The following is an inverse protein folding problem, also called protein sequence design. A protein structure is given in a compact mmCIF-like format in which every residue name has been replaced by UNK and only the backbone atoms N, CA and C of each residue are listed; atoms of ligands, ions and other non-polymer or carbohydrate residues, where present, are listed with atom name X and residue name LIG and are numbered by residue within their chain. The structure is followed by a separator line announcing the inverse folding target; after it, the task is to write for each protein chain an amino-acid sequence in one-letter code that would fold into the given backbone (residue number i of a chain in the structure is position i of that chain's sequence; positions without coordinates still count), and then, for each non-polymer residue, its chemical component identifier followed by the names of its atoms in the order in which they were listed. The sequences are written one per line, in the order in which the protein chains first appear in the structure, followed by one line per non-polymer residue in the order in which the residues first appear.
data_IF_465296682473
#
_entry.id   IF_465296682473
#
_cell.length_a   1.000
_cell.length_b   1.000
_cell.length_c   1.000
_cell.angle_alpha   90.00
_cell.angle_beta   90.00
_cell.angle_gamma   90.00
#
_symmetry.space_group_name_H-M   'P 1'
#
loop_
_entity.id
_entity.type
_entity.pdbx_description
1 polymer ?
#
# COMPACT_ATOMS: atom_id res chain seq x y z
N UNK A 1 -42.99 18.75 44.75
CA UNK A 1 -44.36 18.85 44.69
C UNK A 1 -44.96 17.41 44.17
N UNK A 2 -45.28 16.19 45.39
CA UNK A 2 -46.18 14.70 45.21
C UNK A 2 -46.59 14.44 43.91
N UNK A 3 -46.89 12.78 44.15
CA UNK A 3 -46.98 12.14 42.76
C UNK A 3 -47.97 11.22 42.48
N UNK A 4 -47.79 10.50 41.97
CA UNK A 4 -48.71 9.14 42.04
C UNK A 4 -49.48 8.88 40.51
N UNK A 5 -50.30 7.83 40.38
CA UNK A 5 -50.01 6.23 41.03
C UNK A 5 -49.48 4.69 40.29
N UNK A 6 -49.16 3.58 40.31
CA UNK A 6 -49.25 1.79 40.62
C UNK A 6 -51.01 1.26 40.09
N UNK A 7 -51.04 0.29 39.44
CA UNK A 7 -50.92 -1.11 40.24
C UNK A 7 -51.91 -1.83 39.13
N UNK A 8 -51.38 -3.10 39.38
CA UNK A 8 -52.18 -4.38 38.58
C UNK A 8 -51.37 -5.64 38.87
N UNK A 9 -51.44 -6.09 40.33
CA UNK A 9 -52.10 -7.04 40.66
C UNK A 9 -51.84 -8.75 39.23
N UNK A 10 -51.65 -10.07 39.48
CA UNK A 10 -51.25 -10.57 40.85
C UNK A 10 -51.20 -12.22 41.20
N UNK A 11 -50.57 -12.99 41.74
CA UNK A 11 -51.08 -14.55 42.19
C UNK A 11 -50.62 -15.56 41.10
N UNK A 12 -49.71 -16.83 41.33
CA UNK A 12 -50.08 -17.59 42.51
C UNK A 12 -48.96 -18.36 42.44
N UNK A 13 -48.34 -19.11 43.83
CA UNK A 13 -47.82 -20.34 44.12
C UNK A 13 -48.64 -21.61 43.66
N UNK A 14 -48.21 -22.72 44.05
CA UNK A 14 -47.13 -23.63 44.35
C UNK A 14 -46.61 -25.26 43.83
N UNK A 15 -45.49 -25.36 44.38
CA UNK A 15 -44.85 -27.08 45.14
C UNK A 15 -45.07 -28.36 43.99
N UNK A 16 -43.63 -28.49 44.28
CA UNK A 16 -43.45 -30.19 44.76
C UNK A 16 -41.99 -30.39 44.08
N UNK A 17 -41.19 -31.11 44.21
CA UNK A 17 -40.38 -32.01 45.75
C UNK A 17 -40.23 -33.27 44.83
N UNK A 18 -39.24 -33.34 45.63
CA UNK A 18 -38.30 -34.88 45.21
C UNK A 18 -36.63 -34.95 45.56
N UNK A 19 -36.68 -36.05 46.96
CA UNK A 19 -35.29 -36.68 46.78
C UNK A 19 -34.88 -37.86 46.59
N UNK A 20 -33.77 -37.98 46.51
CA UNK A 20 -33.11 -38.62 47.66
C UNK A 20 -31.67 -39.61 47.03
N UNK A 21 -30.77 -39.09 48.17
CA UNK A 21 -29.23 -39.58 47.77
C UNK A 21 -29.09 -41.31 47.34
N UNK A 22 -27.68 -41.65 46.88
CA UNK A 22 -27.26 -43.03 46.54
C UNK A 22 -25.28 -42.82 46.17
N UNK A 23 -24.48 -43.42 46.92
CA UNK A 23 -23.40 -43.57 45.62
C UNK A 23 -23.20 -45.34 46.73
N UNK A 24 -22.30 -45.89 46.65
CA UNK A 24 -20.89 -45.80 46.12
C UNK A 24 -20.01 -46.81 45.30
N UNK A 25 -18.88 -47.02 44.84
CA UNK A 25 -17.52 -48.25 44.69
C UNK A 25 -17.50 -48.70 43.53
N UNK A 26 -16.68 -49.18 42.69
CA UNK A 26 -15.06 -48.94 43.19
C UNK A 26 -14.64 -50.37 42.46
N UNK A 27 -13.58 -50.29 41.15
CA UNK A 27 -13.06 -51.44 41.01
C UNK A 27 -12.25 -51.26 39.78
N UNK A 28 -10.85 -52.11 40.14
CA UNK A 28 -9.25 -52.15 39.94
C UNK A 28 -9.27 -53.55 38.46
N UNK A 29 -8.59 -53.02 37.46
CA UNK A 29 -7.19 -53.94 37.00
C UNK A 29 -7.19 -54.35 36.05
N UNK A 30 -6.23 -54.59 35.52
CA UNK A 30 -5.26 -55.10 34.10
C UNK A 30 -5.09 -54.79 32.62
N UNK A 31 -4.56 -55.29 31.59
CA UNK A 31 -3.22 -55.74 32.15
C UNK A 31 -1.92 -55.13 31.34
N UNK A 32 -1.18 -55.98 31.18
CA UNK A 32 0.74 -56.23 30.59
C UNK A 32 0.83 -56.30 29.20
N UNK A 33 1.43 -56.13 28.93
CA UNK A 33 2.45 -56.95 27.84
C UNK A 33 2.29 -56.55 25.84
N UNK A 34 3.23 -56.73 25.18
CA UNK A 34 4.89 -57.23 24.84
C UNK A 34 5.14 -56.71 23.60
N UNK A 35 6.43 -56.52 23.89
CA UNK A 35 7.64 -56.42 22.40
C UNK A 35 6.98 -57.74 21.78
N UNK A 36 7.68 -57.78 20.46
CA UNK A 36 9.27 -58.17 20.54
C UNK A 36 9.80 -57.99 19.24
N UNK A 37 11.35 -58.39 18.63
CA UNK A 37 12.02 -57.69 18.30
C UNK A 37 12.15 -58.45 16.63
N UNK A 38 12.69 -57.94 15.64
CA UNK A 38 12.99 -58.51 14.07
C UNK A 38 13.44 -59.99 14.14
N UNK A 39 13.47 -60.15 12.58
CA UNK A 39 14.81 -61.01 12.22
C UNK A 39 14.98 -60.13 10.67
N UNK A 40 16.17 -60.46 10.39
CA UNK A 40 17.02 -60.47 8.74
C UNK A 40 16.58 -61.22 7.63
N UNK A 41 17.22 -60.98 6.73
CA UNK A 41 17.23 -62.45 5.22
C UNK A 41 16.74 -62.19 4.62
N UNK A 42 16.38 -61.84 3.34
CA UNK A 42 18.41 -62.15 2.74
C UNK A 42 18.00 -61.83 0.63
N UNK A 43 19.35 -61.53 0.55
CA UNK A 43 19.85 -61.94 -1.20
C UNK A 43 19.75 -62.83 -1.31
N UNK A 44 20.12 -63.42 -2.39
CA UNK A 44 20.58 -62.67 -3.66
C UNK A 44 20.47 -63.56 -4.47
N UNK A 45 20.54 -63.86 -6.09
CA UNK A 45 21.04 -64.56 -7.34
C UNK A 45 19.96 -64.34 -8.39
N UNK A 46 19.98 -64.99 -9.70
CA UNK A 46 21.15 -64.79 -10.46
C UNK A 46 20.47 -65.33 -12.15
N UNK A 47 21.54 -64.74 -12.84
CA UNK A 47 21.52 -65.51 -14.00
C UNK A 47 20.56 -64.69 -15.19
N UNK A 48 21.19 -63.62 -15.80
CA UNK A 48 22.19 -64.65 -17.26
C UNK A 48 21.61 -65.12 -18.14
N UNK A 49 21.74 -64.53 -19.56
CA UNK A 49 21.53 -65.44 -20.47
C UNK A 49 20.70 -64.92 -21.71
N UNK A 50 21.51 -64.66 -23.39
CA UNK A 50 20.88 -64.53 -24.50
C UNK A 50 19.96 -63.77 -24.92
N UNK A 51 20.14 -63.10 -26.30
CA UNK A 51 20.84 -63.15 -27.48
C UNK A 51 20.06 -62.63 -28.60
N UNK A 52 20.28 -61.74 -29.21
CA UNK A 52 20.64 -61.40 -31.05
C UNK A 52 19.07 -60.58 -31.49
N UNK A 53 19.11 -59.99 -32.19
CA UNK A 53 18.43 -59.61 -33.29
C UNK A 53 18.72 -58.30 -33.57
N UNK A 54 19.22 -57.17 -34.18
CA UNK A 54 19.41 -56.85 -35.83
C UNK A 54 18.00 -56.02 -35.79
N UNK A 55 18.04 -55.09 -36.48
CA UNK A 55 18.46 -53.81 -37.10
C UNK A 55 17.74 -52.89 -37.24
N UNK A 56 18.85 -51.38 -37.27
CA UNK A 56 18.34 -50.30 -38.15
C UNK A 56 17.63 -49.42 -37.72
N UNK A 57 17.34 -48.28 -36.92
CA UNK A 57 17.07 -47.19 -37.43
C UNK A 57 17.39 -45.95 -36.49
N UNK A 58 18.11 -45.13 -37.69
CA UNK A 58 18.69 -43.92 -37.50
C UNK A 58 18.66 -43.12 -36.23
N UNK A 59 19.45 -41.88 -35.98
CA UNK A 59 20.02 -41.27 -34.71
C UNK A 59 19.12 -40.39 -34.53
N UNK A 60 18.91 -39.81 -33.25
CA UNK A 60 18.67 -38.41 -32.77
C UNK A 60 19.68 -38.09 -32.12
N UNK A 61 19.97 -37.17 -32.66
CA UNK A 61 20.79 -36.07 -32.06
C UNK A 61 20.39 -35.57 -31.02
N UNK A 62 20.93 -35.51 -29.73
CA UNK A 62 20.36 -34.21 -28.76
C UNK A 62 20.92 -33.08 -29.46
N UNK A 63 19.38 -31.90 -28.98
CA UNK A 63 19.41 -30.74 -29.47
C UNK A 63 20.53 -29.95 -28.58
N UNK A 64 20.61 -28.97 -29.40
CA UNK A 64 21.73 -27.74 -28.82
C UNK A 64 20.93 -27.03 -27.52
N UNK A 65 21.53 -27.35 -26.25
CA UNK A 65 21.35 -26.37 -24.91
C UNK A 65 21.25 -24.76 -25.47
N UNK A 66 19.79 -24.60 -25.42
CA UNK A 66 19.93 -22.92 -26.05
C UNK A 66 20.05 -21.79 -24.82
N UNK A 67 21.31 -21.20 -24.72
CA UNK A 67 21.67 -20.49 -23.62
C UNK A 67 21.08 -19.14 -23.32
N UNK A 68 20.14 -18.71 -22.44
CA UNK A 68 19.41 -17.52 -22.24
C UNK A 68 19.95 -16.31 -22.90
N UNK A 69 19.49 -15.67 -24.48
CA UNK A 69 19.99 -14.50 -24.91
C UNK A 69 19.48 -13.17 -23.42
N UNK A 70 20.71 -12.63 -23.51
CA UNK A 70 20.19 -11.02 -22.73
C UNK A 70 19.53 -10.33 -23.50
N UNK A 71 17.94 -10.46 -23.02
CA UNK A 71 17.53 -8.89 -23.45
C UNK A 71 17.70 -8.03 -23.02
N UNK A 72 18.92 -7.20 -24.23
CA UNK A 72 19.05 -5.57 -23.91
C UNK A 72 17.82 -4.64 -23.92
N UNK A 73 17.49 -4.26 -22.89
CA UNK A 73 16.36 -3.30 -22.40
C UNK A 73 16.20 -1.99 -23.16
N UNK A 74 15.65 -1.73 -24.44
CA UNK A 74 15.95 -0.84 -25.41
C UNK A 74 14.41 -0.32 -25.43
N UNK A 75 13.94 -0.74 -24.53
CA UNK A 75 12.29 0.02 -24.94
C UNK A 75 12.01 0.30 -23.29
N UNK A 76 12.49 1.46 -22.60
CA UNK A 76 11.99 2.20 -21.30
C UNK A 76 13.03 3.70 -21.55
N UNK A 77 12.80 4.16 -22.49
CA UNK A 77 13.82 5.31 -23.16
C UNK A 77 12.42 6.11 -23.57
N UNK A 78 11.12 6.86 -23.45
CA UNK A 78 10.45 7.87 -24.49
C UNK A 78 9.44 8.58 -22.92
N UNK A 79 9.85 8.95 -21.70
CA UNK A 79 9.57 10.00 -20.77
C UNK A 79 10.70 10.66 -20.90
N UNK A 80 10.65 11.87 -21.90
CA UNK A 80 11.31 13.24 -21.48
C UNK A 80 11.01 14.50 -22.59
N UNK A 81 10.51 15.32 -22.23
CA UNK A 81 9.49 16.86 -22.81
C UNK A 81 10.86 17.06 -23.92
N UNK A 82 10.63 16.66 -24.90
CA UNK A 82 11.58 17.30 -26.59
C UNK A 82 10.92 18.92 -26.73
N UNK A 83 11.80 19.53 -26.87
CA UNK A 83 10.94 20.83 -27.90
C UNK A 83 11.17 20.87 -28.82
N UNK A 84 10.06 20.65 -28.90
CA UNK A 84 9.40 21.12 -30.39
C UNK A 84 10.51 22.24 -31.59
N UNK A 85 11.13 22.22 -32.81
CA UNK A 85 11.21 22.91 -33.24
C UNK A 85 10.88 22.89 -35.24
N UNK A 86 10.93 23.45 -36.05
CA UNK A 86 10.61 23.76 -37.34
C UNK A 86 9.28 23.50 -38.12
N UNK A 87 8.51 24.47 -38.40
CA UNK A 87 9.13 25.44 -39.44
C UNK A 87 8.06 26.77 -40.16
N UNK A 88 8.29 27.04 -41.05
CA UNK A 88 9.54 27.71 -41.91
C UNK A 88 9.59 29.55 -41.99
N UNK A 89 10.49 29.86 -42.63
CA UNK A 89 11.16 31.46 -42.92
C UNK A 89 10.04 32.17 -44.11
N UNK A 90 9.78 33.48 -43.84
CA UNK A 90 10.15 34.52 -44.49
C UNK A 90 10.61 35.67 -43.72
N UNK A 91 11.73 36.02 -44.59
CA UNK A 91 11.39 37.41 -45.66
C UNK A 91 12.25 38.82 -44.68
N UNK A 92 13.50 39.14 -44.80
CA UNK A 92 13.88 40.46 -44.73
C UNK A 92 13.69 41.76 -44.91
N UNK A 93 14.08 43.17 -44.93
CA UNK A 93 15.08 43.61 -44.07
C UNK A 93 15.24 44.68 -43.51
N UNK A 94 16.40 45.34 -43.24
CA UNK A 94 17.41 46.47 -42.34
C UNK A 94 16.83 47.65 -41.37
N UNK A 95 17.59 47.60 -40.84
CA UNK A 95 18.19 49.03 -40.08
C UNK A 95 18.68 48.94 -38.85
N UNK A 96 19.10 49.74 -38.06
CA UNK A 96 20.67 50.82 -38.40
C UNK A 96 21.19 50.55 -37.13
N UNK A 97 22.73 51.01 -36.84
CA UNK A 97 23.58 51.53 -35.91
C UNK A 97 23.65 51.16 -34.60
N UNK A 98 24.95 50.46 -34.39
CA UNK A 98 25.81 51.47 -33.53
C UNK A 98 25.22 51.00 -32.04
N UNK A 99 26.31 51.16 -31.17
CA UNK A 99 28.04 51.05 -31.15
C UNK A 99 28.57 49.98 -30.10
N UNK A 100 30.10 50.59 -30.05
CA UNK A 100 31.05 49.83 -29.35
C UNK A 100 31.27 50.67 -27.68
N UNK A 101 31.64 50.30 -26.80
CA UNK A 101 32.61 49.99 -25.59
C UNK A 101 32.14 48.92 -24.30
N UNK A 102 33.18 48.44 -23.90
CA UNK A 102 34.52 48.39 -23.76
C UNK A 102 34.80 48.71 -22.25
N UNK A 103 35.66 47.70 -22.15
CA UNK A 103 35.97 47.73 -20.39
C UNK A 103 36.42 46.33 -19.84
N UNK A 104 37.64 45.65 -19.59
CA UNK A 104 38.03 44.24 -19.22
C UNK A 104 38.81 44.84 -17.34
N UNK A 105 37.76 43.45 -16.94
CA UNK A 105 39.31 42.97 -15.98
C UNK A 105 38.77 42.55 -14.86
N UNK A 106 39.03 41.04 -14.52
CA UNK A 106 39.72 40.20 -14.28
C UNK A 106 39.83 39.17 -13.36
N UNK A 107 39.40 37.88 -13.13
CA UNK A 107 39.56 37.11 -12.16
C UNK A 107 39.70 35.49 -12.19
N UNK A 108 40.22 34.93 -12.38
CA UNK A 108 40.94 33.48 -11.79
C UNK A 108 39.92 31.96 -11.86
N UNK A 109 40.39 31.16 -13.04
CA UNK A 109 39.96 30.01 -13.36
C UNK A 109 39.90 29.09 -12.14
N UNK A 110 38.83 28.44 -12.15
CA UNK A 110 38.89 27.03 -11.60
C UNK A 110 38.15 26.16 -12.49
N UNK A 111 39.05 25.56 -12.95
CA UNK A 111 38.45 24.25 -13.94
C UNK A 111 37.71 23.50 -13.15
N UNK A 112 36.15 23.04 -13.05
CA UNK A 112 35.10 22.28 -13.06
C UNK A 112 34.33 21.26 -14.00
N UNK A 113 35.02 20.09 -14.00
CA UNK A 113 33.98 19.31 -14.98
C UNK A 113 32.74 19.47 -15.19
N UNK A 114 32.07 18.43 -16.74
CA UNK A 114 30.62 18.87 -17.34
C UNK A 114 29.60 18.05 -16.11
N UNK A 115 29.15 18.86 -15.69
CA UNK A 115 27.84 18.68 -14.85
C UNK A 115 27.21 17.40 -15.15
N UNK A 116 26.95 16.88 -14.03
CA UNK A 116 26.29 15.73 -14.37
C UNK A 116 24.92 15.90 -14.40
N UNK A 117 23.88 15.59 -15.43
CA UNK A 117 23.00 16.21 -15.36
C UNK A 117 22.32 15.95 -14.33
N UNK A 118 21.00 16.22 -13.58
CA UNK A 118 20.44 16.38 -12.36
C UNK A 118 19.25 15.73 -13.46
N UNK A 119 18.77 14.38 -12.77
CA UNK A 119 18.12 13.50 -13.37
C UNK A 119 16.37 13.68 -12.56
N UNK A 120 15.80 14.95 -13.17
CA UNK A 120 14.74 15.11 -12.32
C UNK A 120 13.66 13.72 -11.64
N UNK A 121 14.21 13.34 -10.30
CA UNK A 121 13.46 12.42 -9.70
C UNK A 121 11.67 12.86 -10.24
N UNK A 122 11.35 11.39 -10.17
CA UNK A 122 9.48 11.63 -10.38
C UNK A 122 9.35 11.67 -9.13
N UNK A 123 8.29 12.60 -9.53
CA UNK A 123 7.36 13.28 -7.89
C UNK A 123 7.11 11.82 -6.93
N UNK A 124 7.61 11.70 -6.07
CA UNK A 124 7.74 11.22 -4.82
C UNK A 124 6.63 12.02 -3.97
N UNK A 125 5.24 11.56 -4.06
CA UNK A 125 3.84 12.44 -3.38
C UNK A 125 4.34 12.90 -1.90
N UNK A 126 5.50 12.68 -1.64
CA UNK A 126 6.00 13.55 -0.31
C UNK A 126 6.93 14.54 -0.68
N UNK A 127 7.83 14.13 -1.74
CA UNK A 127 9.15 14.79 -1.57
C UNK A 127 9.44 16.27 -0.74
N UNK A 128 8.61 16.80 -0.90
CA UNK A 128 8.75 18.56 -0.49
C UNK A 128 7.70 18.88 0.73
N UNK A 129 7.08 17.68 1.17
CA UNK A 129 5.99 18.37 1.96
C UNK A 129 6.01 18.10 3.23
N UNK A 130 5.94 19.31 4.28
CA UNK A 130 6.15 18.75 6.06
C UNK A 130 5.03 17.98 6.67
N UNK A 131 5.15 17.42 7.51
CA UNK A 131 4.10 16.10 7.81
C UNK A 131 3.23 17.39 8.21
N UNK A 132 1.84 16.96 8.12
CA UNK A 132 0.72 17.91 9.02
C UNK A 132 0.14 18.41 7.84
N UNK A 133 1.57 19.26 7.11
CA UNK A 133 0.90 21.29 6.21
C UNK A 133 0.04 20.68 5.15
N UNK A 134 -0.63 19.78 4.29
CA UNK A 134 -0.85 19.25 3.74
C UNK A 134 -2.33 18.63 3.52
N UNK A 135 -3.35 18.40 4.97
CA UNK A 135 -3.92 17.94 5.33
C UNK A 135 -5.58 18.30 4.64
N UNK A 136 -5.07 19.37 4.51
CA UNK A 136 -6.44 20.68 4.47
C UNK A 136 -6.69 21.08 5.56
N UNK A 137 -7.96 22.02 5.67
CA UNK A 137 -8.03 22.13 7.36
C UNK A 137 -8.98 20.78 7.74
N UNK A 138 -8.32 20.12 8.54
CA UNK A 138 -8.68 19.15 9.18
C UNK A 138 -9.44 19.76 10.24
N UNK A 139 -10.55 19.29 10.30
CA UNK A 139 -11.69 19.97 10.83
C UNK A 139 -11.15 20.31 12.22
N UNK A 140 -11.02 21.67 12.55
CA UNK A 140 -10.90 22.33 13.59
C UNK A 140 -12.12 21.46 14.63
N UNK A 141 -12.17 20.86 15.71
CA UNK A 141 -13.07 20.78 16.39
C UNK A 141 -13.47 22.54 16.99
N UNK A 142 -14.38 22.62 16.30
CA UNK A 142 -15.02 24.21 16.73
C UNK A 142 -15.59 24.31 18.48
N UNK A 143 -15.20 23.36 19.15
CA UNK A 143 -15.21 23.62 20.58
C UNK A 143 -13.89 23.20 21.59
N UNK A 144 -12.94 24.48 21.23
CA UNK A 144 -12.33 24.09 22.64
C UNK A 144 -11.53 26.19 22.30
N UNK A 145 -12.14 26.25 23.44
CA UNK A 145 -11.63 27.15 24.50
C UNK A 145 -9.92 27.15 24.69
N UNK A 146 -9.44 27.87 24.12
CA UNK A 146 -8.05 27.42 24.99
C UNK A 146 -8.06 27.30 27.00
N UNK A 147 -8.30 25.96 27.04
CA UNK A 147 -7.79 25.84 28.10
C UNK A 147 -6.94 26.36 29.11
N UNK A 148 -7.17 26.87 30.24
CA UNK A 148 -5.50 27.17 30.98
C UNK A 148 -4.64 26.39 30.49
N UNK A 149 -3.00 26.34 30.71
CA UNK A 149 -2.34 25.60 31.12
C UNK A 149 -2.31 24.53 32.11
N UNK A 150 -2.53 23.40 31.67
CA UNK A 150 -3.10 22.51 32.65
C UNK A 150 -1.58 21.67 32.63
N UNK A 151 -1.34 21.47 33.58
CA UNK A 151 -0.17 21.07 33.85
C UNK A 151 -0.30 19.54 33.06
N UNK A 152 0.62 19.67 31.98
CA UNK A 152 -0.02 18.05 31.52
C UNK A 152 -0.26 16.84 32.32
N UNK A 153 -1.33 15.97 32.13
CA UNK A 153 -1.55 15.03 33.36
C UNK A 153 -0.40 13.42 32.49
N UNK A 154 -0.74 14.16 30.82
CA UNK A 154 0.74 12.92 30.51
C UNK A 154 2.30 13.25 30.57
N UNK A 155 2.91 14.25 31.59
CA UNK A 155 3.66 14.20 32.36
C UNK A 155 4.73 13.04 32.56
N UNK A 156 5.53 11.81 31.79
CA UNK A 156 5.64 11.26 32.73
C UNK A 156 7.27 11.14 33.23
N UNK A 157 7.99 11.41 34.45
CA UNK A 157 9.10 11.90 34.83
C UNK A 157 9.59 10.85 34.24
N UNK A 158 9.87 9.30 33.72
CA UNK A 158 10.71 8.25 33.29
C UNK A 158 10.66 8.34 31.96
N UNK A 159 9.61 8.89 31.09
CA UNK A 159 9.14 9.18 29.64
C UNK A 159 10.45 10.02 29.11
N UNK A 160 10.24 9.77 27.61
CA UNK A 160 11.23 10.55 26.72
C UNK A 160 10.59 12.06 26.17
N UNK A 161 11.14 12.91 26.23
CA UNK A 161 11.13 14.66 25.94
C UNK A 161 10.31 14.42 24.76
N UNK A 162 8.88 15.02 24.78
CA UNK A 162 7.97 14.93 23.64
C UNK A 162 8.47 15.60 22.20
N UNK A 163 9.67 16.61 22.15
CA UNK A 163 9.90 16.91 21.32
C UNK A 163 11.24 15.70 20.50
N UNK A 164 11.66 15.17 21.43
CA UNK A 164 12.54 13.97 21.45
C UNK A 164 11.98 12.66 20.30
N UNK A 165 10.72 12.76 20.85
CA UNK A 165 9.92 11.65 20.04
C UNK A 165 9.88 11.97 18.86
N UNK A 166 8.86 13.40 18.80
CA UNK A 166 8.77 13.58 17.64
C UNK A 166 9.66 13.48 16.23
N UNK A 167 10.53 14.28 17.19
CA UNK A 167 11.90 14.45 16.13
C UNK A 167 12.50 12.77 15.50
N UNK A 168 12.97 12.32 16.81
CA UNK A 168 12.72 10.40 16.14
C UNK A 168 11.78 9.78 15.42
N UNK A 169 10.39 10.29 15.68
CA UNK A 169 9.50 10.03 14.42
C UNK A 169 9.47 10.54 13.21
N UNK A 170 10.46 11.60 13.07
CA UNK A 170 10.72 12.11 11.48
C UNK A 170 9.65 13.44 11.24
N UNK A 171 9.06 14.35 12.19
CA UNK A 171 8.78 15.00 12.25
C UNK A 171 9.31 15.93 11.48
N UNK A 172 10.21 16.49 12.73
CA UNK A 172 11.08 17.85 11.81
C UNK A 172 12.48 17.55 12.87
N UNK A 173 13.31 18.86 13.00
CA UNK A 173 14.33 19.02 14.12
C UNK A 173 13.96 18.83 15.50
N UNK A 174 14.26 18.54 16.67
CA UNK A 174 13.97 18.72 18.00
C UNK A 174 13.60 20.47 18.00
N UNK A 175 14.17 21.13 17.60
CA UNK A 175 14.11 22.75 17.70
C UNK A 175 12.40 23.06 17.24
N UNK A 176 12.47 22.43 16.09
CA UNK A 176 11.34 22.70 15.25
C UNK A 176 10.01 22.14 15.93
N UNK A 177 10.37 20.78 16.50
CA UNK A 177 9.11 20.04 17.49
C UNK A 177 9.07 20.75 18.60
N UNK A 178 9.71 21.65 19.18
CA UNK A 178 9.52 22.69 20.27
C UNK A 178 8.46 23.44 20.03
N UNK A 179 8.87 24.10 18.76
CA UNK A 179 7.82 25.45 17.95
C UNK A 179 6.70 24.97 17.86
N UNK A 180 6.63 23.46 17.49
CA UNK A 180 5.25 23.36 17.09
C UNK A 180 4.71 23.17 18.26
N UNK A 181 4.59 22.85 19.05
CA UNK A 181 4.63 22.71 20.88
C UNK A 181 4.24 23.89 21.34
N UNK A 182 5.04 24.82 21.06
CA UNK A 182 4.61 25.87 21.61
C UNK A 182 3.43 26.85 20.67
N UNK A 183 3.13 26.59 19.28
CA UNK A 183 2.13 26.61 18.32
C UNK A 183 0.87 25.87 18.86
N UNK A 184 0.89 25.11 19.73
CA UNK A 184 -0.03 24.16 20.35
C UNK A 184 -0.99 23.22 18.51
N UNK A 185 0.22 22.83 18.07
CA UNK A 185 0.16 22.32 16.96
C UNK A 185 -0.10 20.34 17.25
N UNK A 186 0.48 20.27 18.61
CA UNK A 186 0.40 19.07 19.25
C UNK A 186 -0.14 18.56 19.78
N UNK A 187 -0.82 17.27 19.54
CA UNK A 187 -2.07 16.61 20.53
C UNK A 187 -1.39 15.34 21.74
N UNK A 188 -1.53 15.27 22.60
CA UNK A 188 -1.31 13.72 22.93
C UNK A 188 -2.36 13.42 24.11
N UNK A 189 -2.77 12.14 23.38
CA UNK A 189 -4.15 11.22 23.93
C UNK A 189 -5.23 12.18 23.73
N UNK A 190 -5.11 13.21 22.76
CA UNK A 190 -6.40 14.37 22.17
C UNK A 190 -6.57 15.61 22.95
N UNK A 191 -5.26 15.35 23.68
CA UNK A 191 -4.99 16.82 24.50
C UNK A 191 -4.10 18.20 24.02
N UNK A 192 -4.27 19.08 23.71
CA UNK A 192 -3.14 19.89 23.03
C UNK A 192 -2.06 20.14 24.20
N UNK A 193 -0.69 20.11 24.04
CA UNK A 193 0.34 19.98 24.29
C UNK A 193 0.99 21.43 24.11
N UNK A 194 1.15 22.71 24.83
CA UNK A 194 1.68 23.72 24.73
C UNK A 194 3.32 23.87 25.39
N UNK A 195 2.96 23.20 26.41
CA UNK A 195 4.02 23.24 27.28
C UNK A 195 5.25 22.78 26.68
N UNK A 196 6.32 23.07 27.16
CA UNK A 196 8.02 22.51 26.36
C UNK A 196 8.31 21.93 27.20
N UNK A 197 9.17 20.91 27.46
CA UNK A 197 9.65 19.97 28.50
C UNK A 197 9.00 18.82 28.90
N UNK A 198 7.33 18.80 28.49
CA UNK A 198 7.06 17.47 28.78
C UNK A 198 7.22 16.45 27.90
N UNK A 199 7.18 15.31 29.20
CA UNK A 199 7.76 13.91 28.65
C UNK A 199 6.81 12.67 28.69
N UNK A 200 6.85 11.72 27.41
CA UNK A 200 5.61 10.65 26.89
C UNK A 200 6.10 9.66 27.25
N UNK A 201 5.62 8.58 27.05
CA UNK A 201 5.87 7.27 27.14
C UNK A 201 5.61 6.99 25.78
N UNK A 202 5.93 6.90 24.78
CA UNK A 202 5.69 6.13 23.32
C UNK A 202 4.88 5.10 22.90
N UNK A 203 5.26 3.81 24.24
CA UNK A 203 4.69 2.63 23.88
C UNK A 203 2.92 3.07 24.40
N UNK A 204 2.53 4.14 25.08
CA UNK A 204 1.39 4.07 25.81
C UNK A 204 0.23 5.18 24.93
N UNK A 205 1.00 6.52 24.84
CA UNK A 205 0.49 7.62 24.49
C UNK A 205 0.26 7.90 22.93
N UNK A 206 -0.57 7.87 22.32
CA UNK A 206 -1.00 8.48 21.00
C UNK A 206 -0.81 9.91 21.15
N UNK A 207 0.38 10.08 19.93
CA UNK A 207 0.80 11.37 19.76
C UNK A 207 0.24 11.86 18.24
N UNK A 208 -0.55 13.23 17.89
CA UNK A 208 -0.47 13.88 17.05
C UNK A 208 0.10 15.30 16.50
N UNK A 209 0.33 15.18 15.57
CA UNK A 209 1.03 16.22 14.73
C UNK A 209 0.39 16.96 13.64
N UNK A 210 -0.63 18.25 14.04
CA UNK A 210 -1.39 18.70 12.66
C UNK A 210 -2.61 17.81 12.56
N UNK A 211 -2.97 16.81 13.45
CA UNK A 211 -4.16 15.87 13.34
C UNK A 211 -3.57 15.03 12.70
N UNK A 212 -2.20 14.78 12.23
CA UNK A 212 -1.47 13.15 11.59
C UNK A 212 -0.92 12.63 13.29
N UNK A 213 -1.40 11.10 13.26
CA UNK A 213 -0.91 10.30 13.95
C UNK A 213 0.07 9.82 13.92
N UNK A 214 1.42 9.81 14.61
CA UNK A 214 2.99 9.29 15.06
C UNK A 214 2.59 8.26 15.24
N UNK A 215 2.82 7.19 13.95
CA UNK A 215 3.42 5.77 14.54
C UNK A 215 4.57 5.16 15.03
N UNK A 216 4.51 4.94 16.36
CA UNK A 216 6.14 4.80 16.85
C UNK A 216 6.34 3.30 17.08
N UNK A 217 5.70 2.29 17.12
CA UNK A 217 5.61 1.11 17.02
C UNK A 217 6.85 0.61 15.77
N UNK A 218 8.18 0.78 15.80
CA UNK A 218 9.45 -0.15 15.05
C UNK A 218 8.72 -1.64 14.82
N UNK A 219 7.83 -2.07 15.50
CA UNK A 219 7.58 -3.36 15.13
C UNK A 219 6.45 -3.46 14.02
N UNK A 220 5.24 -2.12 13.67
CA UNK A 220 4.87 -2.31 12.56
C UNK A 220 5.65 -1.68 11.64
N UNK A 221 4.90 -2.75 10.55
CA UNK A 221 6.12 -2.92 8.74
C UNK A 221 4.78 -1.75 7.87
N UNK A 222 5.24 -1.38 7.06
CA UNK A 222 4.07 -0.66 6.20
C UNK A 222 5.56 -0.64 4.43
N UNK A 223 4.39 -1.53 3.58
CA UNK A 223 5.03 -1.54 2.37
C UNK A 223 4.40 -1.07 0.93
N UNK A 224 4.54 -0.60 0.15
CA UNK A 224 4.62 -0.91 -1.07
C UNK A 224 4.85 -1.61 -2.16
N UNK A 225 4.02 -2.53 -2.40
CA UNK A 225 4.87 -3.62 -3.72
C UNK A 225 4.20 -3.39 -4.74
N UNK A 226 4.62 -2.84 -5.70
CA UNK A 226 4.84 -2.97 -7.46
C UNK A 226 4.44 -4.26 -7.82
N UNK A 227 3.08 -4.73 -7.93
CA UNK A 227 3.26 -6.48 -7.79
C UNK A 227 2.89 -6.39 -9.86
N UNK A 228 3.44 -7.02 -10.01
CA UNK A 228 3.62 -7.56 -11.56
C UNK A 228 2.65 -8.10 -11.91
N UNK A 229 2.54 -8.65 -13.39
CA UNK A 229 1.36 -9.23 -14.19
C UNK A 229 2.15 -10.79 -13.83
N UNK A 230 0.83 -11.50 -13.57
CA UNK A 230 0.75 -12.82 -13.60
C UNK A 230 1.06 -13.74 -12.60
N UNK A 231 1.26 -12.59 -11.08
CA UNK A 231 1.66 -12.84 -9.67
C UNK A 231 -0.14 -12.87 -8.99
N UNK A 232 -0.01 -13.78 -8.09
CA UNK A 232 -1.20 -13.86 -7.46
C UNK A 232 -1.14 -13.19 -6.10
N UNK A 233 -2.13 -12.68 -5.64
CA UNK A 233 -2.35 -11.39 -4.48
C UNK A 233 -2.92 -12.83 -3.02
N UNK A 234 -1.43 -13.22 -3.22
CA UNK A 234 -1.49 -14.23 -2.23
C UNK A 234 -0.18 -14.16 -1.13
N UNK A 235 0.02 -15.28 -0.31
CA UNK A 235 1.43 -15.42 0.17
C UNK A 235 2.05 -16.52 0.17
N UNK A 236 0.76 -17.28 -0.35
CA UNK A 236 1.26 -18.76 -0.32
C UNK A 236 -0.06 -19.61 -1.25
N UNK A 237 0.60 -19.82 -2.39
CA UNK A 237 -0.37 -20.45 -3.18
C UNK A 237 -0.31 -22.31 -3.76
N UNK A 238 -0.78 -22.95 -3.51
CA UNK A 238 -1.31 -24.34 -3.15
C UNK A 238 -0.58 -25.06 -4.64
N UNK A 239 -1.10 -24.23 -6.06
CA UNK A 239 -0.77 -24.49 -7.16
C UNK A 239 0.89 -24.22 -7.37
N UNK A 240 0.99 -23.88 -6.83
CA UNK A 240 2.62 -23.26 -7.18
C UNK A 240 2.83 -21.64 -8.16
N UNK A 241 2.14 -21.29 -8.44
CA UNK A 241 2.12 -20.01 -9.07
C UNK A 241 2.87 -19.06 -8.59
N UNK A 242 3.39 -17.96 -9.48
CA UNK A 242 4.12 -16.48 -8.75
C UNK A 242 3.19 -16.08 -7.62
N UNK A 243 3.81 -15.66 -6.48
CA UNK A 243 3.07 -15.29 -5.18
C UNK A 243 3.39 -14.03 -4.89
N UNK A 244 3.17 -13.51 -3.87
CA UNK A 244 3.78 -12.23 -2.85
C UNK A 244 5.03 -12.37 -2.50
N UNK A 245 4.96 -13.56 -2.05
CA UNK A 245 6.09 -13.97 -0.81
C UNK A 245 7.38 -14.09 -2.04
N UNK A 246 7.27 -14.51 -2.84
CA UNK A 246 8.25 -14.90 -3.85
C UNK A 246 9.23 -13.56 -4.81
N UNK A 247 8.76 -12.11 -3.81
CA UNK A 247 9.41 -10.49 -3.70
C UNK A 247 9.81 -10.33 -2.44
N UNK A 248 9.70 -11.03 -1.34
CA UNK A 248 10.01 -10.21 -0.13
C UNK A 248 11.09 -11.11 0.11
N UNK A 249 12.25 -9.91 0.88
CA UNK A 249 13.46 -10.40 0.97
C UNK A 249 13.50 -11.06 2.10
N UNK A 250 13.99 -12.15 2.29
CA UNK A 250 14.54 -13.08 3.32
C UNK A 250 14.03 -12.64 4.56
N UNK A 251 15.02 -11.48 5.20
CA UNK A 251 14.65 -10.40 6.31
C UNK A 251 13.45 -10.17 6.37
N UNK A 252 12.16 -9.78 5.69
CA UNK A 252 10.50 -9.94 5.78
C UNK A 252 10.45 -10.61 5.48
N UNK A 253 10.80 -12.18 5.24
CA UNK A 253 10.32 -13.34 4.99
C UNK A 253 9.34 -13.93 7.18
N UNK A 254 10.14 -13.47 7.81
CA UNK A 254 9.85 -13.30 9.28
C UNK A 254 8.67 -12.46 9.47
N UNK A 255 8.49 -11.56 8.83
CA UNK A 255 7.13 -11.07 9.40
C UNK A 255 6.42 -10.85 8.78
N UNK A 256 5.35 -11.49 9.36
CA UNK A 256 3.86 -11.75 9.61
C UNK A 256 3.23 -10.80 8.46
N UNK A 257 3.60 -10.46 7.40
CA UNK A 257 2.67 -9.27 6.55
C UNK A 257 1.15 -10.00 6.15
N UNK A 258 0.70 -9.27 5.65
CA UNK A 258 -0.62 -9.35 5.15
C UNK A 258 -0.88 -8.33 4.16
N UNK A 259 -1.55 -8.82 2.73
CA UNK A 259 -1.91 -7.73 2.00
C UNK A 259 -3.31 -6.98 2.40
N UNK A 260 -3.04 -5.88 1.66
CA UNK A 260 -4.28 -4.72 1.78
C UNK A 260 -5.22 -4.58 0.48
N UNK A 261 -6.87 -5.89 0.87
CA UNK A 261 -7.18 -5.76 -0.15
C UNK A 261 -6.26 -7.21 -1.41
N UNK A 262 -6.51 -7.07 -2.64
CA UNK A 262 -6.15 -7.69 -3.68
C UNK A 262 -6.16 -7.36 -5.26
N UNK A 263 -5.05 -7.51 -5.77
CA UNK A 263 -5.13 -7.20 -7.14
C UNK A 263 -5.57 -8.80 -7.78
N UNK A 264 -6.01 -8.74 -9.08
CA UNK A 264 -6.08 -9.69 -9.59
C UNK A 264 -4.77 -10.16 -10.73
N UNK A 265 -4.75 -11.42 -10.86
CA UNK A 265 -3.82 -12.09 -11.57
C UNK A 265 -2.96 -11.03 -12.84
N UNK A 266 -4.21 -10.97 -13.24
CA UNK A 266 -3.52 -9.83 -14.69
C UNK A 266 -3.45 -8.32 -13.95
N UNK A 267 -3.51 -8.12 -13.15
CA UNK A 267 -3.79 -6.89 -12.63
C UNK A 267 -2.51 -6.30 -12.19
N UNK A 268 -1.63 -5.01 -12.32
CA UNK A 268 -0.64 -5.08 -12.26
C UNK A 268 -0.48 -3.31 -11.28
N UNK A 269 0.49 -3.35 -10.40
CA UNK A 269 0.52 -1.94 -9.54
C UNK A 269 0.55 -1.79 -7.86
N UNK A 270 0.12 -0.57 -7.54
CA UNK A 270 0.13 -0.71 -6.03
C UNK A 270 -0.51 -1.90 -5.09
N UNK A 271 -0.02 -2.38 -4.28
CA UNK A 271 -0.43 -3.23 -3.45
C UNK A 271 0.09 -3.00 -1.92
N UNK A 272 -0.03 -2.48 -1.10
CA UNK A 272 0.08 -2.18 0.11
C UNK A 272 0.27 -3.87 0.81
N UNK A 273 1.44 -3.99 1.75
CA UNK A 273 1.45 -5.23 2.54
C UNK A 273 1.94 -4.24 3.73
N UNK A 274 1.11 -5.10 5.25
CA UNK A 274 1.69 -4.91 6.79
C UNK A 274 1.34 -5.45 7.45
N UNK A 275 1.65 -5.19 8.69
CA UNK A 275 1.15 -6.42 10.24
C UNK A 275 0.55 -5.77 10.69
N UNK A 276 -0.12 -4.20 10.24
CA UNK A 276 -0.87 -3.37 10.95
C UNK A 276 -2.46 -4.30 10.52
N UNK A 277 -3.28 -5.04 11.50
CA UNK A 277 -4.12 -5.67 11.38
C UNK A 277 -5.30 -4.85 11.09
N UNK A 278 -5.27 -3.10 12.36
CA UNK A 278 -6.41 -2.81 12.04
C UNK A 278 -6.57 -1.33 10.89
N UNK A 279 -5.10 -0.77 10.24
CA UNK A 279 -5.23 -0.31 9.39
C UNK A 279 -5.81 -1.51 7.94
N UNK A 280 -5.26 -2.24 7.94
CA UNK A 280 -5.20 -3.37 7.03
C UNK A 280 -7.33 -3.68 6.85
N UNK A 281 -7.97 -3.54 7.59
CA UNK A 281 -9.28 -3.45 8.05
C UNK A 281 -9.63 -2.48 7.52
N UNK A 282 -9.44 -1.08 7.82
CA UNK A 282 -10.14 0.13 7.62
C UNK A 282 -10.11 0.25 6.43
N UNK A 283 -8.39 0.25 5.60
CA UNK A 283 -8.40 0.37 3.74
C UNK A 283 -9.06 -0.49 2.99
N UNK A 284 -9.50 -2.07 3.80
CA UNK A 284 -10.28 -3.07 2.99
C UNK A 284 -12.00 -2.81 2.86
N UNK A 285 -12.35 -2.17 4.40
CA UNK A 285 -14.08 -1.86 4.28
C UNK A 285 -14.29 -1.46 4.04
N UNK A 286 -15.97 -1.35 3.61
CA UNK A 286 -16.31 -0.37 2.21
C UNK A 286 -16.55 0.81 2.92
N UNK A 287 -16.89 0.38 3.88
CA UNK A 287 -17.81 2.15 4.88
C UNK A 287 -16.51 3.50 5.05
N UNK A 288 -14.99 3.34 4.74
CA UNK A 288 -14.20 3.91 5.24
C UNK A 288 -13.69 4.50 3.41
N UNK A 289 -14.63 3.88 2.46
CA UNK A 289 -14.49 4.71 1.13
C UNK A 289 -13.49 5.10 0.65
N UNK A 290 -11.95 4.33 1.11
CA UNK A 290 -11.00 4.55 0.83
C UNK A 290 -10.29 4.71 -0.81
N UNK A 291 -10.38 6.03 -1.89
CA UNK A 291 -9.96 6.00 -3.77
C UNK A 291 -8.78 5.37 -3.78
N UNK A 292 -9.27 4.77 -5.03
CA UNK A 292 -8.48 2.98 -5.40
C UNK A 292 -8.21 3.66 -6.98
N UNK A 293 -6.91 4.27 -7.71
CA UNK A 293 -6.70 5.13 -8.75
C UNK A 293 -6.02 4.29 -9.73
N UNK A 294 -6.54 3.86 -10.74
CA UNK A 294 -6.27 3.00 -12.05
C UNK A 294 -6.15 3.74 -13.20
N UNK A 295 -4.82 3.33 -13.56
CA UNK A 295 -4.36 3.91 -15.19
C UNK A 295 -5.01 2.28 -15.61
N UNK A 296 -5.84 2.79 -16.91
CA UNK A 296 -6.50 1.45 -17.93
C UNK A 296 -6.01 1.59 -19.01
N UNK A 297 -5.74 0.65 -19.65
CA UNK A 297 -5.67 0.82 -21.50
C UNK A 297 -6.72 -0.25 -22.31
N UNK A 298 -7.43 0.60 -22.87
CA UNK A 298 -8.58 -0.44 -23.76
C UNK A 298 -7.88 -0.02 -25.25
N UNK A 299 -8.52 -0.54 -26.03
CA UNK A 299 -8.70 -0.01 -27.34
C UNK A 299 -9.41 1.05 -27.75
N UNK A 300 -8.49 1.97 -28.63
CA UNK A 300 -9.54 3.36 -29.58
C UNK A 300 -9.82 3.22 -30.62
N UNK A 301 -10.61 4.28 -30.97
CA UNK A 301 -10.99 5.06 -30.53
C UNK A 301 -12.12 5.08 -29.70
N UNK A 302 -12.25 5.51 -28.41
CA UNK A 302 -13.93 5.79 -27.65
C UNK A 302 -14.82 6.73 -27.62
N UNK A 303 -16.03 6.47 -27.59
CA UNK A 303 -16.82 7.05 -27.41
C UNK A 303 -16.80 8.33 -27.21
N UNK A 304 -17.28 9.76 -27.64
CA UNK A 304 -18.04 10.59 -26.53
C UNK A 304 -18.94 10.62 -25.73
N UNK A 305 -19.07 10.95 -24.62
CA UNK A 305 -19.79 10.28 -23.49
C UNK A 305 -19.77 9.16 -22.68
N UNK A 306 -18.50 8.47 -23.09
CA UNK A 306 -18.45 6.91 -22.00
C UNK A 306 -18.28 7.50 -20.86
N UNK A 307 -17.25 8.13 -20.31
CA UNK A 307 -16.66 9.15 -19.54
C UNK A 307 -17.78 10.10 -18.25
N UNK A 308 -19.17 10.37 -18.91
CA UNK A 308 -20.50 10.76 -18.05
C UNK A 308 -21.26 9.39 -17.88
N UNK A 309 -21.21 8.52 -19.12
CA UNK A 309 -22.18 7.59 -18.51
C UNK A 309 -21.24 6.31 -17.54
N UNK A 310 -19.97 6.63 -17.23
CA UNK A 310 -19.38 5.50 -16.22
C UNK A 310 -19.83 6.59 -14.75
N UNK A 311 -19.38 7.76 -14.79
CA UNK A 311 -20.03 8.78 -13.42
C UNK A 311 -21.39 8.54 -13.33
N UNK A 312 -22.50 8.55 -14.06
CA UNK A 312 -23.68 7.99 -13.78
C UNK A 312 -23.74 6.99 -13.46
N UNK A 313 -23.39 5.84 -13.90
CA UNK A 313 -23.27 4.67 -13.17
C UNK A 313 -23.85 3.77 -14.30
N UNK A 314 -23.45 2.50 -14.15
CA UNK A 314 -24.27 1.70 -14.92
C UNK A 314 -24.06 0.53 -14.17
N UNK A 315 -25.39 -0.91 -14.51
CA UNK A 315 -26.07 -1.52 -14.29
C UNK A 315 -25.06 -2.79 -14.01
N UNK A 316 -24.66 -3.60 -13.20
CA UNK A 316 -23.66 -4.51 -13.56
C UNK A 316 -24.56 -5.74 -12.83
N UNK A 317 -24.01 -7.17 -12.78
CA UNK A 317 -24.70 -8.87 -12.56
C UNK A 317 -24.51 -8.10 -10.45
N UNK A 318 -23.93 -7.54 -10.20
CA UNK A 318 -24.27 -7.54 -8.76
C UNK A 318 -24.60 -6.43 -8.12
N UNK A 319 -25.03 -5.60 -9.03
CA UNK A 319 -26.07 -4.57 -8.86
C UNK A 319 -25.20 -3.50 -9.86
N UNK A 320 -25.77 -1.68 -8.70
CA UNK A 320 -25.32 -0.36 -9.57
C UNK A 320 -23.61 -0.14 -9.50
N UNK A 321 -23.04 0.39 -10.24
CA UNK A 321 -21.73 1.09 -9.89
C UNK A 321 -21.29 1.69 -10.52
N UNK A 322 -20.95 3.05 -9.88
CA UNK A 322 -20.06 3.93 -10.83
C UNK A 322 -18.60 4.44 -10.32
N UNK A 323 -18.06 5.41 -11.37
CA UNK A 323 -16.40 5.75 -11.30
C UNK A 323 -17.02 7.51 -10.70
N UNK A 324 -16.10 7.56 -9.86
CA UNK A 324 -15.71 8.80 -9.01
C UNK A 324 -15.13 9.86 -9.93
N UNK A 325 -14.04 9.39 -10.94
CA UNK A 325 -13.09 10.09 -11.65
C UNK A 325 -13.39 9.71 -12.87
N UNK A 326 -12.99 9.93 -14.00
CA UNK A 326 -12.76 9.34 -15.22
C UNK A 326 -12.19 10.78 -15.88
N UNK A 327 -11.10 10.28 -16.64
CA UNK A 327 -9.80 11.19 -17.35
C UNK A 327 -9.18 10.47 -18.23
N UNK A 328 -9.40 11.13 -19.57
CA UNK A 328 -8.80 10.63 -20.58
C UNK A 328 -7.37 10.90 -20.09
N UNK A 329 -6.00 10.17 -20.51
CA UNK A 329 -4.80 10.54 -19.68
C UNK A 329 -4.23 10.72 -21.61
N UNK A 330 -4.20 9.91 -22.23
CA UNK A 330 -3.51 9.97 -23.56
C UNK A 330 -4.73 9.38 -24.70
N UNK A 331 -4.18 9.39 -25.80
CA UNK A 331 -5.18 8.66 -27.00
C UNK A 331 -3.82 8.73 -27.98
N UNK A 332 -3.22 7.05 -28.28
CA UNK A 332 -2.77 7.07 -29.42
C UNK A 332 -3.67 6.09 -30.56
N UNK A 333 -2.91 6.15 -31.55
CA UNK A 333 -3.80 5.13 -32.66
C UNK A 333 -3.50 3.25 -32.35
N UNK A 334 -5.07 3.29 -31.94
CA UNK A 334 -5.21 1.74 -31.57
C UNK A 334 -5.52 1.53 -29.92
N UNK A 335 -4.72 2.49 -29.60
CA UNK A 335 -5.01 2.34 -27.83
C UNK A 335 -5.04 3.68 -27.14
N UNK A 336 -5.97 3.62 -26.13
CA UNK A 336 -6.35 4.89 -24.80
C UNK A 336 -5.56 4.78 -24.02
N UNK A 337 -5.40 5.48 -23.36
CA UNK A 337 -4.88 5.36 -21.96
C UNK A 337 -6.15 6.20 -20.82
N UNK A 338 -6.78 5.70 -19.77
CA UNK A 338 -7.60 6.29 -19.24
C UNK A 338 -7.55 6.53 -17.92
N UNK A 339 -7.53 7.49 -17.17
CA UNK A 339 -7.32 7.02 -15.16
C UNK A 339 -8.56 7.46 -14.88
N UNK A 340 -9.10 6.29 -13.97
CA UNK A 340 -10.38 5.97 -12.97
C UNK A 340 -10.12 6.03 -11.88
N UNK A 341 -10.87 6.66 -10.84
CA UNK A 341 -10.90 6.70 -9.64
C UNK A 341 -12.01 6.04 -8.82
N UNK A 342 -12.06 5.22 -8.48
CA UNK A 342 -13.23 4.20 -7.36
C UNK A 342 -13.01 4.05 -5.53
N UNK A 343 -13.84 4.33 -4.78
CA UNK A 343 -13.93 3.77 -3.66
C UNK A 343 -14.25 1.98 -3.16
N UNK A 344 -14.80 1.87 -4.75
CA UNK A 344 -15.64 0.27 -4.39
C UNK A 344 -14.39 -0.80 -4.60
N UNK A 345 -14.55 -2.03 -4.17
CA UNK A 345 -13.70 -3.21 -3.57
C UNK A 345 -13.82 -4.20 -4.75
N UNK A 346 -15.13 -4.36 -5.17
CA UNK A 346 -15.51 -5.52 -5.97
C UNK A 346 -14.94 -6.33 -6.68
N UNK A 347 -15.37 -7.26 -7.10
CA UNK A 347 -14.33 -8.24 -7.94
C UNK A 347 -14.47 -7.94 -9.18
N UNK A 348 -12.88 -7.72 -9.64
CA UNK A 348 -13.19 -6.98 -11.52
C UNK A 348 -13.72 -5.76 -11.84
N UNK A 349 -14.30 -5.22 -10.86
CA UNK A 349 -15.04 -4.26 -10.83
C UNK A 349 -14.81 -2.77 -12.09
N UNK A 350 -13.28 -2.69 -12.38
CA UNK A 350 -12.89 -1.91 -13.49
C UNK A 350 -12.95 -2.30 -14.56
N UNK A 351 -12.44 -3.78 -14.91
CA UNK A 351 -13.05 -4.29 -15.74
C UNK A 351 -13.99 -4.49 -16.39
N UNK A 352 -15.23 -5.00 -15.51
CA UNK A 352 -16.26 -5.00 -15.50
C UNK A 352 -16.85 -3.93 -16.22
N UNK A 353 -17.06 -2.40 -15.67
CA UNK A 353 -17.22 -1.64 -15.73
C UNK A 353 -16.86 -1.49 -17.42
N UNK A 354 -15.80 -1.33 -17.68
CA UNK A 354 -15.16 -1.23 -19.25
C UNK A 354 -15.57 -2.39 -20.06
N UNK A 355 -15.81 -3.09 -19.73
CA UNK A 355 -16.43 -4.26 -20.75
C UNK A 355 -18.26 -3.72 -20.75
N UNK A 356 -18.61 -3.33 -19.59
CA UNK A 356 -20.18 -2.95 -19.98
C UNK A 356 -20.45 -1.73 -21.14
N UNK A 357 -19.47 -1.02 -21.03
CA UNK A 357 -19.53 0.03 -22.04
C UNK A 357 -18.63 -0.35 -24.06
N UNK A 358 -18.11 -1.62 -23.75
CA UNK A 358 -17.66 -1.93 -25.31
C UNK A 358 -15.99 -2.04 -25.20
N UNK A 359 -15.65 -1.26 -24.30
CA UNK A 359 -14.24 -1.40 -24.57
C UNK A 359 -13.65 -1.82 -23.34
N UNK A 360 -13.23 -3.42 -23.67
CA UNK A 360 -12.79 -4.21 -22.65
C UNK A 360 -10.92 -4.02 -22.41
N UNK A 361 -10.84 -4.03 -21.14
CA UNK A 361 -9.43 -3.74 -20.61
C UNK A 361 -8.09 -4.79 -21.11
N UNK A 362 -7.08 -4.20 -21.85
CA UNK A 362 -6.34 -4.52 -22.27
C UNK A 362 -5.02 -4.40 -21.06
N UNK A 363 -4.90 -3.59 -20.75
CA UNK A 363 -4.13 -3.40 -19.33
C UNK A 363 -4.75 -2.45 -18.23
N UNK A 364 -4.26 -2.70 -16.73
CA UNK A 364 -5.34 -2.55 -15.60
C UNK A 364 -3.52 -2.05 -15.22
N UNK A 365 -3.49 -1.53 -14.48
CA UNK A 365 -2.70 -0.84 -12.74
C UNK A 365 -2.75 -0.04 -12.33
N UNK A 366 -3.28 -0.36 -10.80
CA UNK A 366 -3.46 0.26 -9.49
C UNK A 366 -2.24 1.41 -9.42
N UNK A 367 -2.70 2.79 -9.96
CA UNK A 367 -1.12 3.65 -9.30
C UNK A 367 -1.57 4.20 -8.23
N UNK A 368 -2.57 4.36 -7.60
CA UNK A 368 -2.89 4.73 -6.49
C UNK A 368 -4.09 3.96 -5.41
N UNK A 369 -3.45 4.59 -3.94
CA UNK A 369 -4.51 3.78 -3.22
C UNK A 369 -4.53 4.93 -1.80
N UNK A 370 -5.52 6.28 -1.56
CA UNK A 370 -5.92 6.82 -0.75
C UNK A 370 -4.77 8.10 -0.99
N UNK A 371 -4.08 8.16 0.12
CA UNK A 371 -2.84 9.30 -0.51
C UNK A 371 -1.48 8.90 -0.83
N UNK A 372 -1.46 7.20 -0.99
CA UNK A 372 -0.10 6.35 -1.43
C UNK A 372 -0.02 5.92 -2.61
N UNK A 373 0.56 6.97 -3.81
CA UNK A 373 0.94 7.07 -4.91
C UNK A 373 1.82 5.23 -5.63
N UNK A 374 2.32 5.37 -6.48
CA UNK A 374 3.06 4.25 -6.97
C UNK A 374 4.47 5.10 -7.36
N UNK A 375 4.06 6.28 -8.05
CA UNK A 375 5.58 6.79 -8.64
C UNK A 375 6.56 6.29 -9.36
N UNK A 376 7.57 6.42 -9.18
CA UNK A 376 8.53 5.88 -10.51
C UNK A 376 8.78 4.62 -9.75
N UNK A 377 8.32 3.55 -8.94
CA UNK A 377 8.43 2.10 -8.36
C UNK A 377 8.48 1.19 -9.25
N UNK A 378 9.75 0.97 -9.54
CA UNK A 378 9.52 -0.44 -10.90
C UNK A 378 8.60 -1.87 -10.45
N UNK A 379 8.55 -2.54 -11.51
CA UNK A 379 7.66 -3.83 -11.72
C UNK A 379 8.39 -4.99 -10.80
N UNK A 380 7.33 -5.52 -9.85
CA UNK A 380 8.48 -6.50 -8.47
C UNK A 380 9.08 -5.68 -8.16
N UNK A 381 9.21 -4.46 -7.53
CA UNK A 381 10.09 -4.05 -6.13
C UNK A 381 8.97 -3.88 -5.00
N UNK A 382 9.64 -3.94 -4.00
CA UNK A 382 8.75 -3.70 -2.80
C UNK A 382 9.66 -2.51 -2.38
N UNK A 383 9.10 -1.51 -1.37
CA UNK A 383 9.89 -0.19 -0.40
C UNK A 383 8.77 -0.05 0.40
N UNK A 384 9.91 0.49 1.32
CA UNK A 384 9.07 0.99 3.08
C UNK A 384 8.24 2.02 2.89
N UNK A 385 7.44 2.30 3.16
CA UNK A 385 6.61 3.51 3.37
C UNK A 385 7.47 4.27 4.15
N UNK A 386 7.43 5.63 4.12
CA UNK A 386 7.69 6.87 4.68
C UNK A 386 7.12 7.05 5.86
N UNK A 387 7.52 7.90 6.86
CA UNK A 387 6.97 8.08 8.42
C UNK A 387 5.64 9.07 8.11
N UNK A 388 5.75 10.19 7.17
CA UNK A 388 5.25 10.73 6.72
C UNK A 388 3.38 10.19 5.62
N UNK A 389 3.72 9.11 5.04
CA UNK A 389 3.37 8.37 3.76
C UNK A 389 2.26 7.38 5.12
N UNK A 390 3.09 7.13 6.42
CA UNK A 390 2.24 5.87 6.86
C UNK A 390 1.35 6.75 7.50
N UNK A 391 1.63 8.11 8.06
CA UNK A 391 0.77 9.35 9.02
C UNK A 391 -0.29 9.58 7.79
N UNK A 392 -0.42 10.31 6.85
CA UNK A 392 -1.34 10.25 5.64
C UNK A 392 -2.29 8.78 5.55
N UNK A 393 -1.54 7.86 5.66
CA UNK A 393 -2.66 6.63 5.32
C UNK A 393 -3.62 6.28 6.39
N UNK A 394 -3.20 6.66 7.73
CA UNK A 394 -3.21 6.27 9.26
C UNK A 394 -4.20 7.56 8.68
N UNK A 395 -4.38 8.77 9.04
CA UNK A 395 -5.12 10.09 9.01
C UNK A 395 -6.16 9.77 7.84
N UNK A 396 -6.28 8.88 6.74
CA UNK A 396 -7.29 9.04 5.21
C UNK A 396 -8.24 8.02 6.12
N UNK A 397 -8.00 7.13 7.58
CA UNK A 397 -8.70 5.99 7.65
C UNK A 397 -9.38 6.22 9.50
N UNK A 398 -9.19 7.51 9.37
CA UNK A 398 -9.04 8.57 11.40
C UNK A 398 -8.41 7.30 11.84
N UNK A 399 -7.09 7.32 11.57
CA UNK A 399 -6.41 6.60 12.77
C UNK A 399 -5.48 7.55 13.35
#
# INVERSE_FOLDING_TARGET
MTPAPRSGSGRNTPRGGGRSAGGPAGGKGFGRGSKPASPRSGGPRSASGLKKGEERANGYRPAPEVRPEKFKSDAVKAFGPTPGKSAPKSGAPKSGAGARSGGAKSGAGKFGGPQAGQRKSGDRAFRNERFGQNLGPVRRSTTRRPAAPVISEHHNPEGIRLQKVMASAGVASRRVCEEMIAEGRVEVDGEVVTELGVRVDPATVAIHVDGMRLQLDENLKYYVFNKPRGVISTMEDPEGRPCISDYLKPSSKHERLFHVGRLDNETEGLLLLTNDGELTNRLTHPSFEVPKTYLVQVRGPMGQGVGAQMREGIELEDGFQKVDSFKLVDSTPGHILVEVVLHSGRNRIVRRLFDAVGHPVERLVRTKIGPISLGDQRQGSIRVLGRGEVGHLLASVGL
#
